data_IF_647160511925
#
_entry.id   IF_647160511925
#
_cell.length_a   1.000
_cell.length_b   1.000
_cell.length_c   1.000
_cell.angle_alpha   90.00
_cell.angle_beta   90.00
_cell.angle_gamma   90.00
#
_symmetry.space_group_name_H-M   'P 1'
#
loop_
_entity.id
_entity.type
_entity.pdbx_description
1 polymer ?
#
# COMPACT_ATOMS: atom_id res chain seq x y z
N UNK A 1 13.92 15.22 -16.69
CA UNK A 1 12.65 16.08 -16.27
C UNK A 1 11.33 16.38 -16.82
N UNK A 2 10.53 15.62 -15.86
CA UNK A 2 8.87 15.56 -16.22
C UNK A 2 8.54 17.60 -16.98
N UNK A 3 8.09 16.42 -18.05
CA UNK A 3 7.67 18.14 -19.37
C UNK A 3 6.18 18.59 -19.14
N UNK A 4 5.68 17.37 -18.96
CA UNK A 4 3.72 17.30 -19.70
C UNK A 4 2.82 17.72 -18.83
N UNK A 5 2.72 16.51 -17.49
CA UNK A 5 1.89 17.24 -16.65
C UNK A 5 1.91 18.46 -15.64
N UNK A 6 1.03 19.06 -15.30
CA UNK A 6 1.22 20.46 -14.28
C UNK A 6 1.72 19.53 -12.66
N UNK A 7 1.46 18.32 -12.42
CA UNK A 7 1.49 17.93 -11.57
C UNK A 7 3.01 16.88 -11.43
N UNK A 8 3.64 16.96 -9.88
CA UNK A 8 5.03 16.07 -10.25
C UNK A 8 3.99 14.43 -9.65
N UNK A 9 3.85 13.60 -10.74
CA UNK A 9 3.93 12.19 -10.24
C UNK A 9 4.63 11.45 -9.73
N UNK A 10 4.16 10.85 -8.34
CA UNK A 10 5.00 9.51 -7.52
C UNK A 10 5.82 8.87 -8.38
N UNK A 11 6.28 8.94 -9.47
CA UNK A 11 6.89 7.90 -10.06
C UNK A 11 8.89 8.23 -10.29
N UNK A 12 9.43 7.54 -9.81
CA UNK A 12 11.27 7.39 -9.34
C UNK A 12 11.94 6.24 -10.20
N UNK A 13 12.86 6.43 -10.24
CA UNK A 13 13.69 4.89 -10.78
C UNK A 13 13.47 3.69 -9.88
N UNK A 14 13.82 4.05 -8.56
CA UNK A 14 14.17 3.36 -7.91
C UNK A 14 12.44 2.66 -7.00
N UNK A 15 11.69 3.26 -7.09
CA UNK A 15 10.09 2.89 -6.95
C UNK A 15 9.62 1.78 -8.38
N UNK A 16 10.74 1.96 -9.21
CA UNK A 16 10.00 0.92 -10.41
C UNK A 16 11.02 -0.06 -10.39
N UNK A 17 12.29 -0.10 -10.20
CA UNK A 17 13.04 -0.78 -10.00
C UNK A 17 12.98 -1.80 -9.22
N UNK A 18 12.50 -1.57 -7.94
CA UNK A 18 11.84 -2.07 -6.32
C UNK A 18 10.19 -3.19 -7.24
N UNK A 19 9.68 -2.09 -7.62
CA UNK A 19 8.58 -3.14 -7.47
C UNK A 19 8.83 -4.25 -8.87
N UNK A 20 9.57 -4.08 -9.90
CA UNK A 20 10.53 -5.16 -10.91
C UNK A 20 11.11 -6.50 -10.58
N UNK A 21 11.24 -5.93 -9.22
CA UNK A 21 12.16 -7.42 -9.15
C UNK A 21 11.03 -8.00 -8.46
N UNK A 22 10.13 -8.17 -8.20
CA UNK A 22 8.92 -9.09 -7.79
C UNK A 22 9.36 -9.86 -6.52
N UNK A 23 10.24 -9.69 -5.63
CA UNK A 23 10.59 -9.84 -4.63
C UNK A 23 9.86 -10.97 -3.74
N UNK A 24 10.40 -12.37 -3.22
CA UNK A 24 9.75 -13.45 -2.54
C UNK A 24 9.99 -12.83 -1.25
N UNK A 25 9.13 -12.86 -0.40
CA UNK A 25 9.61 -12.61 0.86
C UNK A 25 9.05 -14.18 1.67
N UNK A 26 10.16 -14.86 2.20
CA UNK A 26 9.21 -15.46 3.44
C UNK A 26 10.35 -15.18 4.45
N UNK A 27 9.00 -15.17 5.51
CA UNK A 27 9.08 -14.38 7.32
C UNK A 27 9.17 -15.97 7.65
N UNK A 28 8.55 -16.91 7.65
CA UNK A 28 8.70 -17.96 8.37
C UNK A 28 9.54 -18.10 8.93
N UNK A 29 10.85 -18.08 9.21
CA UNK A 29 11.70 -18.29 10.44
C UNK A 29 11.37 -16.94 11.36
N UNK A 30 11.39 -15.72 11.38
CA UNK A 30 10.35 -14.28 11.76
C UNK A 30 9.51 -15.35 12.93
N UNK A 31 8.54 -15.75 12.28
CA UNK A 31 7.26 -16.32 12.90
C UNK A 31 7.68 -17.02 13.93
N UNK A 32 8.39 -18.08 13.34
CA UNK A 32 8.74 -19.46 14.69
C UNK A 32 9.61 -18.94 15.74
N UNK A 33 10.80 -18.36 15.63
CA UNK A 33 11.59 -18.05 16.55
C UNK A 33 11.48 -16.62 17.47
N UNK A 34 10.49 -15.78 16.82
CA UNK A 34 9.88 -14.62 17.32
C UNK A 34 8.60 -14.47 18.01
N UNK A 35 7.76 -15.63 17.83
CA UNK A 35 6.66 -15.55 17.92
C UNK A 35 5.60 -14.92 17.42
N UNK A 36 6.24 -14.08 16.62
CA UNK A 36 5.17 -12.75 15.96
C UNK A 36 4.40 -13.02 14.38
N UNK A 37 3.55 -12.74 14.15
CA UNK A 37 2.48 -13.11 13.08
C UNK A 37 2.29 -11.46 12.27
N UNK A 38 2.64 -11.18 11.22
CA UNK A 38 1.94 -9.75 10.86
C UNK A 38 0.40 -9.84 10.67
N UNK A 39 -0.32 -9.03 11.11
CA UNK A 39 -1.71 -8.99 10.46
C UNK A 39 -2.13 -9.60 9.09
N UNK A 40 -3.23 -9.95 8.89
CA UNK A 40 -3.55 -10.53 7.79
C UNK A 40 -4.00 -8.71 6.76
N UNK A 41 -2.51 -8.67 5.27
CA UNK A 41 -2.56 -7.90 4.66
C UNK A 41 -3.76 -6.78 4.26
N UNK A 42 -5.09 -7.94 4.19
CA UNK A 42 -6.51 -7.47 3.76
C UNK A 42 -7.16 -6.64 4.76
N UNK A 43 -7.00 -7.15 5.98
CA UNK A 43 -7.15 -5.93 7.21
C UNK A 43 -6.56 -4.98 7.35
N UNK A 44 -4.94 -4.40 6.84
CA UNK A 44 -4.41 -3.64 6.84
C UNK A 44 -4.41 -2.88 6.04
N UNK A 45 -5.09 -3.35 4.59
CA UNK A 45 -5.30 -2.68 3.70
C UNK A 45 -7.07 -2.10 3.65
N UNK A 46 -7.68 -2.55 4.03
CA UNK A 46 -9.06 -2.16 4.21
C UNK A 46 -8.87 -0.54 5.73
N UNK A 47 -8.23 -0.57 6.53
CA UNK A 47 -8.04 -0.02 7.84
C UNK A 47 -7.44 1.42 7.01
N UNK A 48 -6.13 1.22 6.45
CA UNK A 48 -6.20 2.07 5.84
C UNK A 48 -6.79 2.99 4.66
N UNK A 49 -7.47 2.24 4.15
CA UNK A 49 -8.81 2.78 3.25
C UNK A 49 -9.58 3.79 3.84
N UNK A 50 -10.14 2.51 4.73
CA UNK A 50 -11.37 3.80 6.03
C UNK A 50 -10.48 4.90 6.72
N UNK A 51 -9.12 4.51 6.67
CA UNK A 51 -8.80 6.41 7.34
C UNK A 51 -8.83 7.34 5.99
N UNK A 52 -8.49 6.85 4.95
CA UNK A 52 -8.21 7.82 3.78
C UNK A 52 -9.73 8.54 3.71
N UNK A 53 -10.73 7.54 4.17
CA UNK A 53 -12.48 7.98 3.60
C UNK A 53 -12.40 8.88 4.64
N UNK A 54 -12.10 8.81 5.94
CA UNK A 54 -12.23 9.59 7.39
C UNK A 54 -11.62 10.57 7.13
N UNK A 55 -10.68 10.46 6.76
CA UNK A 55 -9.73 12.41 6.41
C UNK A 55 -9.98 13.01 5.42
N UNK A 56 -11.27 12.54 4.45
CA UNK A 56 -11.57 13.17 3.35
C UNK A 56 -10.29 13.47 2.11
N UNK A 57 -9.24 11.97 2.32
CA UNK A 57 -8.15 11.94 0.99
C UNK A 57 -8.21 11.19 0.43
N UNK A 58 -10.02 10.36 0.05
CA UNK A 58 -10.59 9.93 -1.31
C UNK A 58 -12.03 9.84 -0.92
N UNK A 59 -13.02 10.62 -1.82
CA UNK A 59 -14.40 10.58 -1.95
C UNK A 59 -14.79 8.67 -1.52
N UNK A 60 -16.21 8.75 -1.18
CA UNK A 60 -16.85 7.29 -1.30
C UNK A 60 -16.63 6.84 -2.19
N UNK A 61 -16.90 6.95 -3.75
CA UNK A 61 -16.80 6.14 -4.30
C UNK A 61 -15.06 5.23 -4.88
N UNK A 62 -14.26 6.18 -4.16
CA UNK A 62 -12.95 5.33 -4.07
C UNK A 62 -12.43 4.48 -3.04
N UNK A 63 -13.53 4.49 -1.90
CA UNK A 63 -13.07 3.52 -0.99
C UNK A 63 -14.34 2.32 -1.70
N UNK A 64 -14.72 2.02 -2.32
CA UNK A 64 -15.74 0.38 -2.91
C UNK A 64 -16.40 0.40 -1.39
N UNK A 65 -16.89 -0.90 -1.42
CA UNK A 65 -17.49 -1.72 -0.30
C UNK A 65 -17.08 -0.85 1.38
N UNK A 66 -15.67 -0.78 1.58
CA UNK A 66 -15.70 0.40 2.45
C UNK A 66 -16.46 1.32 3.04
N UNK A 67 -17.47 1.79 1.75
CA UNK A 67 -18.05 3.20 1.74
C UNK A 67 -19.37 2.79 2.25
N UNK A 68 -19.43 2.13 2.10
CA UNK A 68 -21.05 1.46 2.26
C UNK A 68 -21.20 1.46 4.04
#
# INVERSE_FOLDING_TARGET
>A
AQRVLPFRLPLNFEGLYVTSLAARFDDSRTRQELGFAPRDPRDTFADTVRWLLEKGHISPKHAGKLAA
#
